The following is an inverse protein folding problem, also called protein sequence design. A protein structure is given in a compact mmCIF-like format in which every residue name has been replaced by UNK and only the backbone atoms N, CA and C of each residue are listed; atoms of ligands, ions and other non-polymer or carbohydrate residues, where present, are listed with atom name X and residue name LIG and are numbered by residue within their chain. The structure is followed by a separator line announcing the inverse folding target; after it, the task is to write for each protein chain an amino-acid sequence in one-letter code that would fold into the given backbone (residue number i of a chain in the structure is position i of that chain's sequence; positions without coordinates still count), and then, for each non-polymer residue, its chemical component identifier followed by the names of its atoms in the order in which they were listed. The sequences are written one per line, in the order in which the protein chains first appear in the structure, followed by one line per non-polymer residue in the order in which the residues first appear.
data_IF_722627491720
#
_entry.id   IF_722627491720
#
_cell.length_a   1.000
_cell.length_b   1.000
_cell.length_c   1.000
_cell.angle_alpha   90.00
_cell.angle_beta   90.00
_cell.angle_gamma   90.00
#
_symmetry.space_group_name_H-M   'P 1'
#
loop_
_entity.id
_entity.type
_entity.pdbx_description
1 polymer ?
#
# COMPACT_ATOMS: atom_id res chain seq x y z
N UNK A 1 3.04 -4.32 27.84
CA UNK A 1 2.90 -3.97 27.97
C UNK A 1 2.79 -3.81 26.80
N UNK A 2 2.70 -3.45 26.55
CA UNK A 2 2.56 -2.74 25.20
C UNK A 2 2.94 -3.39 24.10
N UNK A 3 3.74 -4.17 24.02
CA UNK A 3 4.34 -5.13 22.50
C UNK A 3 2.64 -5.42 21.69
N UNK A 4 2.08 -5.37 22.11
CA UNK A 4 0.80 -5.53 21.52
C UNK A 4 0.10 -4.12 20.81
N UNK A 5 0.30 -3.51 20.87
CA UNK A 5 -0.13 -2.04 20.42
C UNK A 5 0.72 -1.88 19.20
N UNK A 6 1.51 -2.24 19.32
CA UNK A 6 2.65 -2.06 17.73
C UNK A 6 2.08 -2.96 16.98
N UNK A 7 1.12 -3.85 16.58
CA UNK A 7 0.94 -4.91 16.09
C UNK A 7 -0.46 -3.97 14.69
N UNK A 8 -1.09 -3.07 15.56
CA UNK A 8 -2.20 -2.48 14.61
C UNK A 8 -1.66 -1.30 14.32
N UNK A 9 -2.21 -1.32 13.02
CA UNK A 9 -1.75 -0.13 11.76
C UNK A 9 -3.40 0.68 11.93
N UNK A 10 -3.64 2.31 12.71
CA UNK A 10 -4.25 2.61 12.51
C UNK A 10 -4.38 3.41 11.58
N UNK A 11 -5.78 3.83 10.82
CA UNK A 11 -5.94 4.86 9.70
C UNK A 11 -5.26 5.96 9.95
N UNK A 12 -5.34 6.45 11.03
CA UNK A 12 -4.65 7.76 11.04
C UNK A 12 -3.08 7.68 11.12
N UNK A 13 -2.31 6.67 11.33
CA UNK A 13 -1.09 6.04 11.13
C UNK A 13 -0.83 6.30 9.66
N UNK A 14 -1.88 5.11 8.77
CA UNK A 14 -1.39 5.51 7.07
C UNK A 14 -1.83 6.85 6.37
N UNK A 15 -2.62 7.96 7.27
CA UNK A 15 -2.96 8.64 6.86
C UNK A 15 -1.02 9.99 6.88
N UNK A 16 -0.56 9.59 8.44
CA UNK A 16 0.47 10.22 8.05
C UNK A 16 1.93 9.94 7.41
N UNK A 17 1.44 8.41 7.52
CA UNK A 17 3.31 7.75 6.90
C UNK A 17 2.71 8.49 5.04
N UNK A 18 1.09 8.39 4.62
CA UNK A 18 1.18 9.35 3.14
C UNK A 18 1.46 10.51 2.90
N UNK A 19 0.94 11.13 4.25
CA UNK A 19 1.72 12.92 4.33
C UNK A 19 3.01 13.06 4.42
N UNK A 20 3.64 12.12 4.69
CA UNK A 20 5.26 12.02 4.48
C UNK A 20 5.75 11.92 3.76
N UNK A 21 5.26 10.78 2.56
CA UNK A 21 5.21 10.68 1.46
C UNK A 21 5.41 11.48 0.81
N UNK A 22 3.97 12.36 1.02
CA UNK A 22 4.24 13.70 -0.27
C UNK A 22 4.72 14.92 -0.15
N UNK A 23 4.87 14.93 1.38
CA UNK A 23 6.18 16.03 1.48
C UNK A 23 7.85 15.50 0.94
N UNK A 24 7.90 14.21 1.00
CA UNK A 24 9.33 14.14 0.47
C UNK A 24 8.87 14.42 -1.25
N UNK A 25 8.09 13.78 -1.64
CA UNK A 25 7.84 13.82 -3.22
C UNK A 25 7.93 15.38 -3.75
N UNK A 26 7.37 16.43 -2.79
CA UNK A 26 7.47 17.64 -2.88
C UNK A 26 8.67 17.94 -2.99
N UNK A 27 9.45 17.69 -1.73
CA UNK A 27 10.74 18.22 -1.76
C UNK A 27 11.85 17.95 -2.84
N UNK A 28 11.93 16.27 -3.21
CA UNK A 28 12.34 16.11 -4.32
C UNK A 28 11.94 16.65 -5.45
N UNK A 29 11.05 16.94 -6.12
CA UNK A 29 10.38 18.14 -7.03
C UNK A 29 11.11 19.39 -7.04
N UNK A 30 10.81 20.02 -5.67
CA UNK A 30 11.20 21.64 -5.46
C UNK A 30 13.11 21.30 -5.48
N UNK A 31 13.94 20.21 -5.60
CA UNK A 31 15.29 20.71 -5.32
C UNK A 31 15.63 20.19 -6.51
N UNK A 32 14.85 19.56 -7.83
CA UNK A 32 15.45 19.76 -8.76
C UNK A 32 15.75 17.90 -9.02
N UNK A 33 15.50 17.54 -7.90
CA UNK A 33 15.80 15.95 -8.31
C UNK A 33 15.57 15.08 -9.34
N UNK A 34 14.01 15.52 -9.75
CA UNK A 34 13.03 14.28 -10.09
C UNK A 34 13.73 14.46 -11.31
N UNK A 35 14.92 15.38 -12.07
CA UNK A 35 15.02 14.96 -13.70
C UNK A 35 16.32 14.17 -13.45
N UNK A 36 17.02 13.58 -12.23
CA UNK A 36 18.16 12.40 -12.77
C UNK A 36 17.57 11.36 -12.24
N UNK A 37 16.85 11.33 -10.84
CA UNK A 37 16.28 10.40 -9.92
C UNK A 37 14.55 9.91 -10.19
N UNK A 38 14.52 10.56 -11.32
CA UNK A 38 12.59 10.08 -11.10
C UNK A 38 12.19 8.54 -11.22
N UNK A 39 12.83 7.83 -10.95
CA UNK A 39 12.10 6.17 -11.41
C UNK A 39 12.73 5.79 -9.48
N UNK A 40 13.70 6.20 -9.17
CA UNK A 40 14.05 6.20 -7.87
C UNK A 40 12.90 6.32 -6.89
N UNK A 41 12.45 7.67 -7.30
CA UNK A 41 12.20 8.33 -6.69
C UNK A 41 10.42 8.26 -6.22
N UNK A 42 10.19 7.75 -7.60
CA UNK A 42 8.35 7.78 -7.47
C UNK A 42 8.63 5.83 -7.75
N UNK A 43 9.48 4.93 -7.34
CA UNK A 43 9.36 4.05 -6.82
C UNK A 43 9.31 4.33 -5.67
N UNK A 44 10.41 4.25 -4.87
CA UNK A 44 10.21 4.47 -3.34
C UNK A 44 8.90 5.17 -2.71
N UNK A 45 8.57 6.46 -3.24
CA UNK A 45 7.38 7.01 -3.10
C UNK A 45 6.09 5.88 -2.95
N UNK A 46 6.33 5.12 -4.41
CA UNK A 46 5.13 4.14 -4.37
C UNK A 46 4.90 3.15 -3.52
N UNK A 47 5.99 2.70 -3.13
CA UNK A 47 6.31 1.23 -2.46
C UNK A 47 6.06 1.75 -1.06
N UNK A 48 6.82 3.04 -0.25
CA UNK A 48 6.04 3.26 0.96
C UNK A 48 4.93 3.66 1.43
N UNK A 49 4.46 4.75 0.42
CA UNK A 49 3.08 5.43 1.00
C UNK A 49 2.07 4.76 0.27
N UNK A 50 2.18 4.26 -0.92
CA UNK A 50 1.12 3.44 -0.84
C UNK A 50 1.09 1.81 -0.75
N UNK A 51 1.97 0.92 -1.26
CA UNK A 51 2.26 -0.51 -1.42
C UNK A 51 2.09 -1.06 -0.23
N UNK A 52 2.87 -0.51 0.51
CA UNK A 52 3.67 -1.08 2.64
C UNK A 52 2.04 -0.76 2.83
N UNK A 53 1.91 1.04 2.56
CA UNK A 53 0.34 1.20 3.84
C UNK A 53 -0.48 0.66 2.91
N UNK A 54 -0.86 0.40 1.85
CA UNK A 54 -2.57 -0.69 1.47
C UNK A 54 -2.42 -2.08 2.72
N UNK A 55 -1.62 -2.34 2.14
CA UNK A 55 -1.42 -3.83 2.91
C UNK A 55 -1.02 -4.16 4.27
N UNK A 56 -0.09 -2.65 5.25
CA UNK A 56 -0.47 -2.91 6.12
C UNK A 56 -1.87 -2.93 6.76
N UNK A 57 -2.41 -1.62 6.11
CA UNK A 57 -3.73 -1.66 6.98
C UNK A 57 -4.57 -2.45 6.54
N UNK A 58 -4.16 -3.32 5.44
CA UNK A 58 -5.32 -4.88 5.36
C UNK A 58 -5.21 -5.86 6.15
N UNK A 59 -4.24 -5.84 6.33
CA UNK A 59 -3.72 -6.96 7.32
C UNK A 59 -3.27 -6.94 8.82
N UNK A 60 -3.21 -5.66 9.41
CA UNK A 60 -3.50 -5.50 10.92
C UNK A 60 -4.26 -4.70 11.15
N UNK A 61 -5.30 -3.63 10.36
CA UNK A 61 -6.07 -3.22 11.02
C UNK A 61 -7.66 -3.90 11.11
N UNK A 62 -7.91 -3.25 12.49
CA UNK A 62 -9.28 -3.73 13.01
C UNK A 62 -10.22 -3.26 12.49
N UNK A 63 -10.56 -1.78 11.96
CA UNK A 63 -11.73 -1.46 11.60
C UNK A 63 -11.30 -0.62 9.47
N UNK A 64 -11.02 -1.97 9.02
CA UNK A 64 -11.38 -1.82 7.69
C UNK A 64 -12.15 -1.13 7.05
N UNK A 65 -11.97 0.23 5.99
CA UNK A 65 -13.01 0.39 5.31
C UNK A 65 -13.06 0.48 3.84
N UNK A 66 -13.76 0.29 3.17
CA UNK A 66 -13.83 0.72 2.02
C UNK A 66 -13.34 1.80 1.52
N UNK A 67 -13.87 3.30 1.81
CA UNK A 67 -13.64 4.57 2.00
C UNK A 67 -11.68 4.52 2.01
N UNK A 68 -11.42 4.25 3.17
CA UNK A 68 -9.97 4.58 3.26
C UNK A 68 -8.97 4.11 1.90
N UNK A 69 -9.42 2.29 1.56
CA UNK A 69 -8.66 1.77 0.44
C UNK A 69 -8.88 2.83 -0.70
N UNK A 70 -10.04 3.23 -0.77
CA UNK A 70 -10.43 4.43 -1.88
C UNK A 70 -9.89 5.25 -1.93
N UNK A 71 -9.65 6.02 -0.14
CA UNK A 71 -8.55 7.23 -0.87
C UNK A 71 -6.84 6.63 -0.78
N UNK A 72 -6.78 5.51 -0.53
CA UNK A 72 -5.32 5.22 -0.81
C UNK A 72 -5.06 5.39 -2.91
N UNK A 73 -6.10 4.41 -3.40
CA UNK A 73 -5.86 4.39 -4.63
C UNK A 73 -5.92 5.70 -5.49
N UNK A 74 -6.85 6.67 -4.89
CA UNK A 74 -7.16 8.19 -5.43
C UNK A 74 -6.01 8.72 -5.40
N UNK A 75 -5.06 8.70 -3.94
CA UNK A 75 -3.90 9.07 -3.63
C UNK A 75 -2.61 8.81 -4.90
N UNK A 76 -2.19 7.45 -4.94
CA UNK A 76 -1.42 7.09 -5.98
C UNK A 76 -1.84 7.14 -7.42
N UNK A 77 -3.11 7.32 -8.08
CA UNK A 77 -3.56 7.61 -9.17
C UNK A 77 -3.07 9.19 -9.36
N UNK A 78 -3.20 10.27 -8.36
CA UNK A 78 -3.02 11.34 -8.56
C UNK A 78 -1.56 11.55 -8.49
N UNK A 79 -0.97 11.35 -7.70
CA UNK A 79 0.35 11.81 -7.68
C UNK A 79 1.30 11.14 -8.42
N UNK A 80 1.39 9.67 -8.93
CA UNK A 80 2.15 8.58 -9.45
C UNK A 80 0.91 8.09 -9.82
N UNK A 81 0.66 8.43 -11.38
CA UNK A 81 -0.11 7.32 -11.86
C UNK A 81 0.45 5.97 -13.16
N UNK A 82 1.75 6.18 -13.08
CA UNK A 82 2.13 5.21 -14.10
C UNK A 82 3.32 4.39 -12.86
N UNK A 83 2.98 4.32 -11.58
CA UNK A 83 4.22 3.57 -10.40
C UNK A 83 3.96 2.33 -11.25
N UNK A 84 3.29 1.71 -11.94
CA UNK A 84 3.00 0.56 -12.28
C UNK A 84 3.89 -0.32 -13.52
N UNK A 85 4.66 1.06 -13.99
CA UNK A 85 5.14 0.96 -15.24
C UNK A 85 6.46 1.31 -14.92
N UNK A 86 6.89 1.73 -13.57
CA UNK A 86 8.03 1.87 -13.09
C UNK A 86 9.24 0.78 -13.33
N UNK A 87 10.69 0.79 -13.63
CA UNK A 87 11.18 -0.19 -13.61
C UNK A 87 11.62 -1.09 -12.87
N UNK A 88 11.94 -0.28 -11.30
CA UNK A 88 11.67 -0.90 -9.95
C UNK A 88 10.75 -1.59 -9.35
N UNK A 89 9.46 -1.25 -10.02
CA UNK A 89 8.26 -2.10 -9.81
C UNK A 89 8.00 -4.04 -9.42
N UNK A 90 8.33 -4.01 -10.75
CA UNK A 90 8.28 -5.52 -11.28
C UNK A 90 9.34 -6.30 -10.35
N UNK A 91 10.72 -6.08 -10.54
CA UNK A 91 11.90 -6.27 -9.93
C UNK A 91 11.60 -6.13 -8.49
N UNK A 92 10.70 -5.29 -7.54
CA UNK A 92 11.18 -5.29 -6.13
C UNK A 92 9.68 -5.58 -5.05
N UNK A 93 8.52 -5.62 -6.24
CA UNK A 93 7.43 -5.77 -6.11
C UNK A 93 6.88 -7.77 -6.09
N UNK A 94 6.87 -8.30 -5.15
CA UNK A 94 6.37 -9.65 -5.39
C UNK A 94 5.20 -10.17 -6.66
N UNK A 95 4.84 -10.38 -7.19
CA UNK A 95 4.05 -11.14 -8.21
C UNK A 95 2.73 -11.18 -7.84
N UNK A 96 2.72 -11.57 -6.72
CA UNK A 96 1.63 -12.14 -5.54
C UNK A 96 0.75 -10.65 -5.64
N UNK A 97 1.63 -9.97 -4.86
CA UNK A 97 1.44 -8.66 -4.17
C UNK A 97 0.94 -7.43 -5.78
N UNK A 98 1.15 -7.68 -7.04
CA UNK A 98 1.50 -6.60 -8.04
C UNK A 98 -0.03 -7.48 -8.91
N UNK A 99 -0.61 -8.84 -8.55
CA UNK A 99 -1.86 -9.26 -8.75
C UNK A 99 -2.81 -8.28 -7.77
N UNK A 100 -2.22 -8.23 -6.78
CA UNK A 100 -3.86 -7.74 -5.91
C UNK A 100 -3.54 -6.24 -5.81
N UNK A 101 -2.27 -5.18 -6.48
CA UNK A 101 -2.43 -3.91 -6.59
C UNK A 101 -3.31 -3.76 -7.96
N UNK A 102 -3.05 -4.39 -8.79
CA UNK A 102 -3.86 -4.39 -10.46
C UNK A 102 -4.88 -4.96 -10.28
N UNK A 103 -5.56 -5.38 -9.05
CA UNK A 103 -6.75 -5.36 -9.08
C UNK A 103 -7.75 -4.29 -8.35
N UNK A 104 -6.73 -3.63 -7.32
CA UNK A 104 -6.97 -2.61 -6.22
C UNK A 104 -7.36 -1.39 -7.33
N UNK A 105 -6.15 -1.26 -8.06
CA UNK A 105 -6.55 -0.05 -9.58
C UNK A 105 -7.23 -0.58 -9.74
N UNK A 106 -8.16 -1.55 -10.23
CA UNK A 106 -9.23 -2.10 -11.64
C UNK A 106 -10.78 -1.44 -10.66
N UNK A 107 -10.81 -2.43 -9.53
CA UNK A 107 -12.11 -2.41 -8.56
C UNK A 107 -11.71 -1.89 -7.18
N UNK A 108 -11.41 -0.93 -6.93
CA UNK A 108 -11.22 -0.91 -5.36
C UNK A 108 -12.20 -1.99 -4.09
N UNK A 109 -13.34 -2.20 -4.40
CA UNK A 109 -14.54 -2.78 -4.26
C UNK A 109 -13.95 -4.51 -4.02
N UNK A 110 -14.17 -4.87 -5.43
CA UNK A 110 -12.96 -6.26 -5.95
C UNK A 110 -12.14 -6.32 -5.13
N UNK A 111 -11.05 -5.64 -4.70
CA UNK A 111 -10.28 -5.97 -4.04
C UNK A 111 -10.03 -5.77 -2.75
N UNK A 112 -11.26 -5.17 -2.19
CA UNK A 112 -11.49 -5.18 -0.73
C UNK A 112 -11.92 -6.57 -0.31
N UNK A 113 -13.04 -7.15 -0.82
CA UNK A 113 -13.64 -8.49 -0.93
C UNK A 113 -12.66 -9.22 -0.71
N UNK A 114 -12.05 -9.35 -2.22
CA UNK A 114 -10.96 -10.73 -2.25
C UNK A 114 -10.06 -10.59 -1.58
N UNK A 115 -9.47 -9.76 -0.95
CA UNK A 115 -8.30 -9.55 -0.10
C UNK A 115 -9.08 -10.05 1.49
N UNK A 116 -9.86 -9.85 2.04
CA UNK A 116 -10.82 -10.22 3.24
C UNK A 116 -10.63 -11.58 3.21
N UNK A 117 -11.50 -12.25 1.76
CA UNK A 117 -11.59 -13.58 1.94
C UNK A 117 -10.57 -14.56 1.62
N UNK A 118 -9.78 -14.01 0.91
CA UNK A 118 -8.39 -14.61 1.01
C UNK A 118 -7.87 -14.98 2.26
N UNK A 119 -7.59 -13.40 2.97
CA UNK A 119 -6.85 -14.14 4.18
C UNK A 119 -7.72 -14.18 5.44
N UNK A 120 -8.99 -14.18 5.13
CA UNK A 120 -9.82 -15.31 6.47
C UNK A 120 -9.40 -16.27 6.14
N UNK A 121 -9.48 -16.68 4.81
CA UNK A 121 -9.25 -18.59 4.38
C UNK A 121 -8.11 -18.70 4.85
N UNK A 122 -6.85 -17.98 4.40
CA UNK A 122 -5.69 -18.38 5.32
C UNK A 122 -5.41 -18.72 6.65
N UNK A 123 -6.49 -17.73 7.28
CA UNK A 123 -6.03 -17.96 8.54
C UNK A 123 -6.87 -19.04 9.41
N UNK A 124 -8.23 -19.53 8.45
CA UNK A 124 -8.79 -20.75 8.80
C UNK A 124 -7.93 -21.97 9.06
N UNK A 125 -7.11 -22.01 7.59
CA UNK A 125 -6.30 -23.14 7.56
C UNK A 125 -5.08 -23.35 8.16
N UNK A 126 -4.79 -22.05 8.53
CA UNK A 126 -3.66 -22.12 9.35
C UNK A 126 -4.22 -22.76 10.65
N UNK A 127 -4.52 -22.09 11.31
CA UNK A 127 -5.13 -22.43 12.97
C UNK A 127 -5.94 -24.10 12.57
N UNK A 128 -6.25 -24.67 11.70
CA UNK A 128 -6.60 -25.99 11.17
C UNK A 128 -5.45 -26.83 11.26
N UNK A 129 -4.74 -26.45 10.81
CA UNK A 129 -3.09 -27.20 10.84
C UNK A 129 -2.40 -27.14 11.78
N UNK A 130 -2.38 -25.98 12.52
CA UNK A 130 -1.69 -25.17 13.23
C UNK A 130 -1.66 -26.17 15.19
N UNK A 131 -2.68 -27.00 14.75
CA UNK A 131 -2.74 -28.17 15.88
C UNK A 131 -1.56 -29.23 15.45
#
# INVERSE_FOLDING_TARGET
MSGSTTHYVTWEKCKDRVKAGLIFLEECKSRGLMDKYRDEIEFRFSELSYVTTLFSYMYSGKKRSLKNTGELRSMIRENVPGFRDNRYYAEFIKEEDRKLIDLHMKDNFGFFVWYVLLFGYRKIVNKVRGK
#
